data_IF_098279702085
#
_entry.id   IF_098279702085
#
_cell.length_a   1.000
_cell.length_b   1.000
_cell.length_c   1.000
_cell.angle_alpha   90.00
_cell.angle_beta   90.00
_cell.angle_gamma   90.00
#
_symmetry.space_group_name_H-M   'P 1'
#
loop_
_entity.id
_entity.type
_entity.pdbx_description
1 polymer ?
#
# COMPACT_ATOMS: atom_id res chain seq x y z
N UNK A 1 -2.83 11.97 -11.92
CA UNK A 1 -3.46 10.69 -11.05
C UNK A 1 -2.62 10.16 -11.06
N UNK A 2 -1.82 9.44 -9.51
CA UNK A 2 -0.78 8.59 -9.41
C UNK A 2 -1.44 7.45 -8.87
N UNK A 3 -0.65 5.82 -9.26
CA UNK A 3 -1.27 4.68 -8.54
C UNK A 3 -0.47 4.47 -7.69
N UNK A 4 -1.12 3.71 -6.32
CA UNK A 4 0.39 3.03 -5.74
C UNK A 4 0.00 1.14 -5.60
N UNK A 5 0.82 0.71 -5.81
CA UNK A 5 0.65 -0.82 -6.25
C UNK A 5 1.16 -1.50 -5.33
N UNK A 6 0.62 -2.64 -4.23
CA UNK A 6 1.20 -3.59 -3.41
C UNK A 6 1.30 -4.96 -3.69
N UNK A 7 2.06 -5.48 -3.36
CA UNK A 7 2.11 -7.06 -4.04
C UNK A 7 2.87 -7.39 -2.62
N UNK A 8 1.76 -8.88 -2.23
CA UNK A 8 2.39 -9.88 -1.53
C UNK A 8 2.58 -10.98 -1.99
N UNK A 9 4.15 -11.60 -1.63
CA UNK A 9 4.67 -12.48 -2.14
C UNK A 9 4.47 -13.25 -1.16
N UNK A 10 4.38 -12.91 -0.47
CA UNK A 10 4.26 -14.46 0.99
C UNK A 10 2.88 -15.23 1.22
N UNK A 11 3.33 -16.06 2.36
CA UNK A 11 1.83 -16.66 2.72
C UNK A 11 1.40 -15.81 4.21
N UNK A 12 1.70 -14.46 4.27
CA UNK A 12 0.99 -13.65 5.15
C UNK A 12 -0.06 -12.83 4.64
N UNK A 13 -0.74 -11.87 5.70
CA UNK A 13 -1.80 -10.55 5.69
C UNK A 13 -0.92 -9.85 5.75
N UNK A 14 -1.05 -8.68 4.92
CA UNK A 14 -0.21 -7.66 4.90
C UNK A 14 -1.38 -6.33 5.41
N UNK A 15 -1.24 -5.58 5.93
CA UNK A 15 -2.24 -4.26 6.08
C UNK A 15 -1.34 -3.20 5.64
N UNK A 16 -2.10 -2.56 4.54
CA UNK A 16 -1.48 -1.37 3.70
C UNK A 16 -2.01 -0.33 4.26
N UNK A 17 -1.96 0.85 5.19
CA UNK A 17 -2.33 1.82 5.53
C UNK A 17 -1.88 3.28 5.11
N UNK A 18 -2.82 4.36 4.14
CA UNK A 18 -2.61 5.21 3.67
C UNK A 18 -3.07 6.55 4.05
N UNK A 19 -2.20 7.62 4.34
CA UNK A 19 -2.80 9.00 4.85
C UNK A 19 -2.76 9.88 3.80
N UNK A 20 -3.49 10.96 3.66
CA UNK A 20 -3.76 11.79 2.55
C UNK A 20 -3.63 12.80 2.79
N UNK A 21 -2.78 13.80 2.63
CA UNK A 21 -2.80 15.02 3.17
C UNK A 21 -3.82 16.12 3.31
N UNK A 22 -4.88 16.30 2.54
CA UNK A 22 -5.96 17.06 2.25
C UNK A 22 -7.22 16.27 3.06
N UNK A 23 -7.36 16.48 4.42
CA UNK A 23 -9.02 16.05 5.42
C UNK A 23 -8.56 14.94 5.92
N UNK A 24 -7.03 14.22 6.41
CA UNK A 24 -6.86 13.20 7.31
C UNK A 24 -7.89 11.81 6.61
N UNK A 25 -8.07 12.22 5.51
CA UNK A 25 -8.62 10.42 4.99
C UNK A 25 -7.15 9.38 5.40
N UNK A 26 -7.72 8.61 5.78
CA UNK A 26 -6.38 7.29 6.02
C UNK A 26 -7.57 5.61 5.07
N UNK A 27 -6.77 5.44 4.09
CA UNK A 27 -7.61 4.08 3.33
C UNK A 27 -6.45 2.70 4.35
N UNK A 28 -7.29 1.88 4.86
CA UNK A 28 -6.82 0.82 5.39
C UNK A 28 -7.30 -0.21 4.44
N UNK A 29 -6.32 -1.13 3.72
CA UNK A 29 -6.63 -2.63 3.38
C UNK A 29 -5.72 -3.48 3.76
N UNK A 30 -6.77 -4.68 3.36
CA UNK A 30 -5.61 -5.85 3.75
C UNK A 30 -5.33 -6.67 2.45
N UNK A 31 -3.62 -6.77 2.09
CA UNK A 31 -3.46 -7.88 1.01
C UNK A 31 -3.07 -8.97 1.91
N UNK A 32 -4.41 -9.65 1.12
CA UNK A 32 -4.37 -11.72 1.71
C UNK A 32 -2.63 -11.84 0.96
N UNK A 33 -2.21 -13.12 0.95
CA UNK A 33 -1.14 -13.83 0.29
C UNK A 33 -1.05 -14.03 -1.36
N UNK A 34 0.17 -13.60 -1.21
CA UNK A 34 0.27 -13.97 -3.03
C UNK A 34 -1.01 -13.02 -4.01
N UNK A 35 -1.58 -12.10 -3.32
CA UNK A 35 -2.44 -10.59 -3.87
C UNK A 35 -2.10 -9.32 -4.36
N UNK A 36 -2.48 -8.96 -5.46
CA UNK A 36 -1.78 -7.67 -5.35
C UNK A 36 -2.90 -6.78 -5.17
N UNK A 37 -2.83 -5.91 -4.53
CA UNK A 37 -3.81 -4.33 -4.40
C UNK A 37 -3.50 -3.11 -5.15
N UNK A 38 -4.12 -2.44 -5.68
CA UNK A 38 -3.80 -0.98 -6.66
C UNK A 38 -4.70 0.13 -6.16
N UNK A 39 -4.02 1.51 -5.77
CA UNK A 39 -4.82 2.50 -4.76
C UNK A 39 -4.47 3.66 -5.69
N UNK A 40 -5.66 4.17 -6.27
CA UNK A 40 -5.43 5.10 -6.66
C UNK A 40 -5.48 6.29 -5.63
N UNK A 41 -4.05 7.33 -5.76
CA UNK A 41 -3.34 8.03 -4.45
C UNK A 41 -3.04 9.04 -5.38
N UNK A 42 -3.40 10.29 -4.52
CA UNK A 42 -2.62 11.50 -4.50
C UNK A 42 -2.58 11.96 -3.43
N UNK A 43 -1.48 13.70 -3.05
CA UNK A 43 -0.89 13.74 -2.27
C UNK A 43 -0.90 12.69 -0.89
N UNK A 44 0.55 12.07 -0.68
CA UNK A 44 0.33 10.85 -0.05
C UNK A 44 0.90 11.58 1.14
N UNK A 45 0.18 11.92 2.41
CA UNK A 45 1.28 12.38 3.77
C UNK A 45 1.93 11.01 4.42
N UNK A 46 1.71 9.64 4.76
CA UNK A 46 2.39 8.78 5.27
C UNK A 46 1.42 7.55 4.27
N UNK A 47 2.34 6.90 4.28
CA UNK A 47 2.36 5.47 3.51
C UNK A 47 2.82 4.30 4.85
N UNK A 48 2.22 2.85 5.40
CA UNK A 48 2.57 2.26 6.35
C UNK A 48 2.75 0.40 6.40
N UNK A 49 2.59 -0.24 6.08
CA UNK A 49 2.74 -1.74 5.69
C UNK A 49 2.91 -2.72 7.18
N UNK A 50 2.35 -2.97 7.61
CA UNK A 50 2.41 -4.05 8.78
C UNK A 50 1.87 -5.81 8.02
N UNK A 51 2.43 -6.34 8.92
CA UNK A 51 1.74 -8.15 8.83
C UNK A 51 0.41 -8.15 9.71
N UNK A 52 -0.40 -9.02 9.46
CA UNK A 52 -1.27 -9.57 10.35
C UNK A 52 -1.44 -10.39 10.43
N UNK A 53 -1.07 -11.39 11.30
CA UNK A 53 -1.13 -13.18 11.58
C UNK A 53 -0.22 -13.11 10.77
N UNK A 54 0.52 -14.52 10.80
CA UNK A 54 0.39 -16.12 11.79
C UNK A 54 1.58 -15.63 13.24
N UNK A 55 1.38 -16.13 13.93
CA UNK A 55 2.62 -16.65 15.01
C UNK A 55 3.38 -17.13 14.72
N UNK A 56 3.31 -17.96 13.72
CA UNK A 56 4.33 -18.69 13.48
C UNK A 56 5.03 -18.76 11.85
N UNK A 57 4.78 -16.93 11.58
CA UNK A 57 5.51 -16.48 10.33
C UNK A 57 6.37 -15.37 10.51
N UNK A 58 7.57 -15.72 10.48
CA UNK A 58 8.78 -14.98 10.61
C UNK A 58 9.32 -13.89 9.87
N UNK A 59 8.79 -13.81 8.34
CA UNK A 59 8.92 -12.75 7.66
C UNK A 59 7.88 -13.29 6.61
N UNK A 60 7.11 -11.30 6.23
CA UNK A 60 6.01 -10.81 5.23
C UNK A 60 7.36 -9.98 4.30
N UNK A 61 7.17 -10.69 2.99
CA UNK A 61 7.40 -10.25 2.53
C UNK A 61 6.51 -10.03 1.00
N UNK A 62 6.54 -8.54 0.47
CA UNK A 62 6.05 -7.95 -0.33
C UNK A 62 7.16 -7.00 -1.34
N UNK A 63 6.27 -6.42 -2.32
CA UNK A 63 6.54 -5.11 -3.14
C UNK A 63 6.01 -4.03 -3.61
N UNK A 64 6.33 -3.05 -3.47
CA UNK A 64 5.24 -1.49 -3.96
C UNK A 64 6.64 -0.83 -4.70
N UNK A 65 5.28 -0.43 -5.65
CA UNK A 65 5.61 0.38 -6.61
C UNK A 65 4.65 1.81 -6.64
N UNK A 66 4.87 2.92 -6.65
CA UNK A 66 4.60 4.37 -6.94
C UNK A 66 4.96 5.06 -7.99
N UNK A 67 3.58 4.91 -9.04
CA UNK A 67 3.56 5.78 -10.54
C UNK A 67 3.01 7.01 -9.91
N UNK A 68 3.94 8.17 -10.10
CA UNK A 68 3.71 9.24 -10.38
C UNK A 68 3.16 10.23 -11.24
N UNK A 69 2.20 10.49 -11.87
CA UNK A 69 1.93 11.52 -12.91
C UNK A 69 2.29 13.15 -12.82
N UNK A 70 3.76 13.17 -13.18
CA UNK A 70 3.69 15.06 -13.61
C UNK A 70 2.55 15.49 -14.51
N UNK A 71 1.95 16.93 -13.80
CA UNK A 71 1.19 17.17 -15.16
C UNK A 71 2.17 17.80 -15.37
N UNK A 72 2.38 18.10 -16.76
CA UNK A 72 3.39 18.92 -18.05
C UNK A 72 2.97 20.86 -17.39
N UNK A 73 3.64 21.10 -17.08
CA UNK A 73 3.23 22.28 -17.09
C UNK A 73 3.40 23.24 -18.75
N UNK A 74 2.01 23.59 -18.57
CA UNK A 74 1.81 24.52 -19.44
C UNK A 74 2.05 25.97 -19.29
#
# INVERSE_FOLDING_TARGET
>A
MSVLKIENSSDCRMRAIISFGSRGKTIEQVVDPFQEAAFIVNNIKSFKIRSIGAEDITECTGKFELKIRLKSAV
#
